data_IF_572324943704
#
_entry.id   IF_572324943704
#
_cell.length_a   1.000
_cell.length_b   1.000
_cell.length_c   1.000
_cell.angle_alpha   90.00
_cell.angle_beta   90.00
_cell.angle_gamma   90.00
#
_symmetry.space_group_name_H-M   'P 1'
#
loop_
_entity.id
_entity.type
_entity.pdbx_description
1 polymer ?
#
# COMPACT_ATOMS: atom_id res chain seq x y z
N UNK A 1 17.95 -2.95 -0.44
CA UNK A 1 18.23 -2.45 0.56
C UNK A 1 17.32 -2.83 1.30
N UNK A 2 17.31 -3.26 1.75
CA UNK A 2 16.60 -4.29 2.22
C UNK A 2 16.28 -4.18 3.45
N UNK A 3 15.99 -3.02 4.10
CA UNK A 3 16.20 -2.09 5.40
C UNK A 3 14.68 -1.25 5.78
N UNK A 4 13.90 -1.59 4.55
CA UNK A 4 12.68 -1.50 5.36
C UNK A 4 11.66 -2.35 5.94
N UNK A 5 12.53 -3.37 6.80
CA UNK A 5 11.40 -4.72 7.38
C UNK A 5 10.76 -3.53 8.73
N UNK A 6 9.77 -3.43 9.20
CA UNK A 6 9.66 -2.75 10.30
C UNK A 6 9.26 -1.45 9.94
N UNK A 7 9.63 -1.03 8.94
CA UNK A 7 9.58 0.62 8.98
C UNK A 7 8.06 0.63 8.01
N UNK A 8 7.69 1.82 8.54
CA UNK A 8 6.20 2.00 7.80
C UNK A 8 6.02 3.14 7.01
N UNK A 9 5.72 2.73 5.71
CA UNK A 9 5.69 3.64 4.78
C UNK A 9 3.64 3.63 4.14
N UNK A 10 4.07 5.48 3.99
CA UNK A 10 2.03 5.62 3.83
C UNK A 10 2.50 5.85 2.23
N UNK A 11 1.38 5.13 1.39
CA UNK A 11 1.34 5.47 -0.32
C UNK A 11 0.02 5.69 -0.36
N UNK A 12 -0.73 7.55 -0.91
CA UNK A 12 -1.36 7.51 -1.00
C UNK A 12 -1.46 8.33 -2.64
N UNK A 13 -2.44 7.91 -3.08
CA UNK A 13 -2.45 7.43 -4.63
C UNK A 13 -2.44 6.39 -4.75
N UNK A 14 -2.74 4.98 -4.08
CA UNK A 14 -2.49 3.52 -4.34
C UNK A 14 -3.19 3.35 -5.60
N UNK A 15 -4.10 3.78 -5.43
CA UNK A 15 -5.30 2.88 -6.62
C UNK A 15 -4.51 3.62 -7.97
N UNK A 16 -3.41 4.49 -8.02
CA UNK A 16 -3.40 4.66 -9.51
C UNK A 16 -2.16 3.88 -9.65
N UNK A 17 -1.63 3.56 -11.06
CA UNK A 17 -0.72 2.70 -11.30
C UNK A 17 0.79 2.73 -10.84
N UNK A 18 1.18 3.77 -10.45
CA UNK A 18 2.66 4.48 -9.65
C UNK A 18 2.15 4.13 -8.89
N UNK A 19 1.25 4.51 -8.01
CA UNK A 19 1.34 4.27 -6.24
C UNK A 19 1.59 2.72 -5.89
N UNK A 20 0.16 2.10 -7.16
CA UNK A 20 0.30 0.59 -6.69
C UNK A 20 1.62 -0.26 -6.91
N UNK A 21 2.20 0.50 -7.98
CA UNK A 21 3.46 -0.31 -8.28
C UNK A 21 4.69 -0.05 -6.86
N UNK A 22 4.33 1.05 -6.19
CA UNK A 22 5.40 1.78 -5.41
C UNK A 22 4.79 0.77 -3.70
N UNK A 23 3.94 0.83 -4.02
CA UNK A 23 3.11 0.11 -2.53
C UNK A 23 3.66 -1.48 -2.46
N UNK A 24 3.52 -2.40 -3.96
CA UNK A 24 3.78 -3.36 -3.87
C UNK A 24 5.71 -3.70 -3.30
N UNK A 25 6.52 -2.82 -4.65
CA UNK A 25 7.70 -3.07 -3.71
C UNK A 25 8.08 -2.45 -2.38
N UNK A 26 7.52 -1.41 -1.96
CA UNK A 26 8.26 -1.74 -0.40
C UNK A 26 7.55 -2.55 0.50
N UNK A 27 6.29 -3.19 -0.04
CA UNK A 27 5.72 -4.18 0.91
C UNK A 27 7.21 -5.59 0.45
N UNK A 28 7.17 -5.52 -0.25
CA UNK A 28 8.03 -6.83 -1.05
C UNK A 28 9.28 -6.84 -0.24
N UNK A 29 10.18 -5.19 0.24
CA UNK A 29 11.19 -5.29 0.79
C UNK A 29 10.89 -5.16 2.44
N UNK A 30 9.54 -5.57 2.97
CA UNK A 30 9.49 -6.15 4.40
C UNK A 30 9.17 -4.78 5.25
N UNK A 31 8.17 -3.74 4.12
CA UNK A 31 7.88 -2.75 4.93
C UNK A 31 6.44 -3.00 5.45
N UNK A 32 5.56 -2.54 6.48
CA UNK A 32 4.57 -2.16 6.38
C UNK A 32 3.89 -0.77 5.90
N UNK A 33 2.97 -1.42 4.57
CA UNK A 33 2.07 0.04 4.07
C UNK A 33 0.86 -0.27 4.06
N UNK A 34 0.76 1.49 4.21
CA UNK A 34 -0.56 1.84 4.20
C UNK A 34 -0.72 2.39 2.93
N UNK A 35 -2.08 2.00 2.50
CA UNK A 35 -2.34 2.32 1.46
C UNK A 35 -4.04 3.86 1.49
N UNK A 36 -3.99 4.99 1.02
CA UNK A 36 -4.71 5.97 0.96
C UNK A 36 -4.73 5.96 -0.43
N UNK A 37 -6.21 6.48 -0.80
CA UNK A 37 -7.00 6.48 -1.80
C UNK A 37 -8.65 6.80 -1.91
N UNK A 38 -9.22 7.19 -2.55
CA UNK A 38 -10.47 7.35 -2.57
C UNK A 38 -11.25 5.99 -3.16
N UNK A 39 -10.79 5.07 -4.08
CA UNK A 39 -11.13 3.69 -4.14
C UNK A 39 -11.05 3.33 -3.06
N UNK A 40 -11.87 2.99 -2.63
CA UNK A 40 -11.39 1.85 -1.28
C UNK A 40 -11.26 0.61 -2.30
N UNK A 41 -12.24 0.31 -2.44
CA UNK A 41 -12.67 -1.10 -2.94
C UNK A 41 -11.18 -1.59 -3.78
N UNK A 42 -10.75 -0.26 -4.34
CA UNK A 42 -9.23 -1.00 -5.45
C UNK A 42 -8.29 -1.20 -4.14
N UNK A 43 -8.19 -0.25 -3.36
CA UNK A 43 -7.41 -0.67 -2.14
C UNK A 43 -7.26 -1.88 -1.48
N UNK A 44 -8.59 -2.52 -1.37
CA UNK A 44 -8.97 -3.95 -0.83
C UNK A 44 -8.23 -4.87 -1.26
N UNK A 45 -8.37 -4.78 -3.02
CA UNK A 45 -7.97 -6.02 -3.64
C UNK A 45 -5.93 -5.68 -3.72
N UNK A 46 -5.80 -4.74 -3.49
CA UNK A 46 -4.01 -4.45 -3.26
C UNK A 46 -3.48 -4.61 -1.99
N UNK A 47 -4.52 -4.25 -1.09
CA UNK A 47 -3.62 -4.61 0.37
C UNK A 47 -4.00 -6.31 0.46
N UNK A 48 -4.97 -7.03 -0.11
CA UNK A 48 -5.38 -8.53 0.20
C UNK A 48 -4.21 -9.31 -0.82
N UNK A 49 -3.86 -8.63 -2.21
CA UNK A 49 -2.61 -9.40 -2.76
C UNK A 49 -1.48 -8.95 -1.94
N UNK A 50 -0.91 -8.12 -1.33
CA UNK A 50 0.04 -8.08 -0.91
C UNK A 50 0.35 -8.96 0.47
N UNK A 51 -0.95 -8.87 1.12
CA UNK A 51 -0.60 -10.31 2.17
C UNK A 51 -0.88 -11.84 1.79
N UNK A 52 -1.50 -12.11 0.64
CA UNK A 52 -1.52 -13.28 0.73
C UNK A 52 -0.04 -13.58 -0.31
N UNK A 53 0.58 -12.29 -0.29
CA UNK A 53 2.23 -13.11 -1.07
C UNK A 53 3.40 -12.26 0.68
N UNK A 54 2.90 -12.74 1.38
CA UNK A 54 3.63 -12.91 2.95
C UNK A 54 3.79 -11.28 3.25
N UNK A 55 3.66 -9.83 2.63
CA UNK A 55 3.62 -8.99 2.94
C UNK A 55 2.72 -8.40 4.23
N UNK A 56 3.09 -7.11 4.38
CA UNK A 56 1.55 -6.39 5.39
C UNK A 56 1.45 -5.36 4.88
N UNK A 57 0.10 -5.14 4.81
CA UNK A 57 -0.90 -3.98 4.11
C UNK A 57 -2.02 -3.68 5.20
N UNK A 58 -2.34 -2.03 4.83
CA UNK A 58 -3.55 -1.68 5.72
C UNK A 58 -4.09 -1.08 4.59
N UNK A 59 -5.25 -0.41 4.63
CA UNK A 59 -5.35 0.42 3.56
C UNK A 59 -7.09 1.50 4.92
N UNK A 60 -6.80 2.93 3.90
CA UNK A 60 -7.99 3.73 4.91
C UNK A 60 -8.14 4.50 3.17
N UNK A 61 -9.58 4.75 3.18
CA UNK A 61 -10.28 5.76 2.33
C UNK A 61 -9.57 6.96 2.54
N UNK A 62 -9.57 7.43 1.64
CA UNK A 62 -8.75 9.13 1.78
C UNK A 62 -9.59 9.80 1.03
N UNK A 63 -10.41 10.91 1.19
CA UNK A 63 -10.72 11.86 0.43
C UNK A 63 -10.34 13.38 0.65
N UNK A 64 -9.52 13.65 -0.69
CA UNK A 64 -8.41 14.46 -0.44
C UNK A 64 -8.99 15.64 -1.34
N UNK A 65 -10.72 15.78 -1.24
CA UNK A 65 -10.76 17.26 -1.93
C UNK A 65 -10.75 18.07 -1.38
N UNK A 66 -10.84 19.04 -1.13
CA UNK A 66 -10.89 20.39 -0.61
C UNK A 66 -10.57 20.86 -0.87
#
# INVERSE_FOLDING_TARGET
MKDFKNKVVIVTGASSGIGEAMAREFAAQGARVVLGARSVQKLQLIAGDIRSRGGQAAYCGVDVTD
#
